data_IF_542966257365
#
_entry.id   IF_542966257365
#
_cell.length_a   1.000
_cell.length_b   1.000
_cell.length_c   1.000
_cell.angle_alpha   90.00
_cell.angle_beta   90.00
_cell.angle_gamma   90.00
#
_symmetry.space_group_name_H-M   'P 1'
#
loop_
_entity.id
_entity.type
_entity.pdbx_description
1 polymer ?
#
# COMPACT_ATOMS: atom_id res chain seq x y z
N UNK A 1 10.17 6.93 14.86
CA UNK A 1 11.25 6.08 15.33
C UNK A 1 12.94 6.59 13.81
N UNK A 2 12.16 6.57 12.57
CA UNK A 2 13.04 6.59 11.73
C UNK A 2 13.21 8.05 11.55
N UNK A 3 11.80 8.80 11.46
CA UNK A 3 11.73 10.09 11.37
C UNK A 3 12.60 11.00 12.20
N UNK A 4 12.71 10.48 13.53
CA UNK A 4 13.37 11.11 14.67
C UNK A 4 14.67 10.84 14.56
N UNK A 5 15.46 9.71 13.81
CA UNK A 5 16.64 9.22 13.43
C UNK A 5 17.01 10.01 12.23
N UNK A 6 16.17 10.73 11.28
CA UNK A 6 16.44 11.07 10.28
C UNK A 6 16.57 12.88 10.79
N UNK A 7 15.38 13.46 11.19
CA UNK A 7 15.63 14.94 11.56
C UNK A 7 16.41 14.97 12.65
N UNK A 8 16.57 14.71 13.68
CA UNK A 8 17.05 14.94 14.93
C UNK A 8 18.63 14.16 15.37
N UNK A 9 18.73 13.02 14.52
CA UNK A 9 20.50 12.27 15.00
C UNK A 9 20.90 12.52 13.20
N UNK A 10 20.76 13.34 12.61
CA UNK A 10 21.38 13.30 11.22
C UNK A 10 21.48 11.63 10.36
N UNK A 11 20.91 10.86 10.79
CA UNK A 11 21.11 9.71 10.44
C UNK A 11 20.25 9.38 9.34
N UNK A 12 20.48 8.62 7.81
CA UNK A 12 20.13 8.97 6.74
C UNK A 12 18.99 7.49 7.17
N UNK A 13 17.63 7.28 6.89
CA UNK A 13 16.87 6.19 7.42
C UNK A 13 15.76 6.07 6.25
N UNK A 14 15.68 4.93 6.44
CA UNK A 14 14.48 4.45 4.98
C UNK A 14 13.63 3.09 6.03
N UNK A 15 11.69 3.32 4.91
CA UNK A 15 11.74 2.26 5.69
C UNK A 15 10.67 1.65 4.67
N UNK A 16 10.68 0.13 3.93
CA UNK A 16 10.06 -0.47 3.31
C UNK A 16 8.83 -1.04 3.66
N UNK A 17 7.40 -0.77 2.82
CA UNK A 17 6.92 -1.34 3.50
C UNK A 17 6.06 -2.45 2.20
N UNK A 18 6.72 -3.33 1.91
CA UNK A 18 6.36 -4.45 0.87
C UNK A 18 5.43 -5.32 1.44
N UNK A 19 4.48 -5.76 1.18
CA UNK A 19 4.38 -7.05 1.53
C UNK A 19 2.69 -6.79 2.03
N UNK A 20 2.22 -8.05 2.57
CA UNK A 20 1.06 -7.83 3.46
C UNK A 20 0.92 -9.86 4.04
N UNK A 21 0.07 -9.88 4.94
CA UNK A 21 -0.07 -11.45 5.45
C UNK A 21 -1.79 -12.36 4.94
N UNK A 22 -1.63 -12.78 4.73
CA UNK A 22 -2.51 -13.92 4.50
C UNK A 22 -3.28 -13.84 2.90
N UNK A 23 -2.25 -13.78 2.13
CA UNK A 23 -1.95 -13.40 0.93
C UNK A 23 -1.80 -15.13 -0.21
N UNK A 24 -1.46 -15.12 -1.36
CA UNK A 24 -0.42 -16.72 -1.63
C UNK A 24 0.54 -16.80 -1.64
N UNK A 25 1.19 -18.06 -1.24
CA UNK A 25 2.22 -18.10 -1.04
C UNK A 25 3.01 -17.61 -1.77
N UNK A 26 2.70 -17.48 -2.88
CA UNK A 26 3.83 -17.13 -4.56
C UNK A 26 3.92 -15.72 -4.40
N UNK A 27 3.03 -15.02 -3.89
CA UNK A 27 2.80 -13.41 -3.73
C UNK A 27 3.69 -12.88 -2.91
N UNK A 28 3.42 -13.67 -1.60
CA UNK A 28 3.79 -13.82 -0.31
C UNK A 28 5.96 -13.42 -0.26
N UNK A 29 6.18 -14.69 -1.36
CA UNK A 29 7.62 -14.55 -1.25
C UNK A 29 7.98 -13.92 -2.61
N UNK A 30 7.23 -13.54 -3.64
CA UNK A 30 7.85 -12.40 -4.41
C UNK A 30 7.99 -11.05 -3.61
N UNK A 31 7.39 -10.67 -2.51
CA UNK A 31 7.36 -9.84 -1.63
C UNK A 31 8.25 -9.71 -1.15
N UNK A 32 8.99 -10.97 -0.01
CA UNK A 32 10.08 -11.46 0.40
C UNK A 32 11.75 -10.98 -0.59
N UNK A 33 11.54 -11.77 -1.91
CA UNK A 33 12.40 -11.56 -2.83
C UNK A 33 12.48 -10.04 -3.05
N UNK A 34 11.88 -9.27 -2.69
CA UNK A 34 11.68 -7.52 -3.23
C UNK A 34 12.23 -7.36 -2.50
N UNK A 35 11.89 -7.49 -0.97
CA UNK A 35 12.66 -6.74 0.17
C UNK A 35 14.28 -6.85 0.56
N UNK A 36 14.61 -8.02 -0.21
CA UNK A 36 15.65 -8.54 0.20
C UNK A 36 17.00 -7.85 -1.08
N UNK A 37 16.23 -7.91 -2.43
CA UNK A 37 16.89 -7.13 -3.12
C UNK A 37 16.80 -5.52 -2.87
N UNK A 38 16.03 -5.12 -2.65
CA UNK A 38 16.38 -3.56 -2.03
C UNK A 38 17.21 -3.36 -0.92
N UNK A 39 17.08 -4.47 0.39
CA UNK A 39 17.86 -4.31 1.26
C UNK A 39 19.54 -4.69 0.24
N UNK A 40 20.07 -4.95 -0.36
CA UNK A 40 21.56 -5.73 -0.92
C UNK A 40 21.63 -4.69 -1.29
N UNK A 41 20.67 -3.66 -2.43
CA UNK A 41 21.10 -2.41 -3.37
C UNK A 41 21.41 -1.40 -2.48
N UNK A 42 21.19 -1.39 -1.41
CA UNK A 42 20.96 -0.39 -0.22
C UNK A 42 22.70 -0.39 0.04
N UNK A 43 23.00 -1.64 -0.08
CA UNK A 43 24.36 -2.05 1.25
C UNK A 43 24.97 -2.12 -0.35
N UNK A 44 25.12 -2.39 -1.45
CA UNK A 44 25.97 -1.57 -2.44
C UNK A 44 26.36 -0.13 -3.04
N UNK A 45 24.59 0.69 -2.95
CA UNK A 45 25.10 1.86 -2.77
C UNK A 45 25.77 2.38 -1.69
N UNK A 46 25.65 1.94 -0.64
CA UNK A 46 26.31 2.62 0.70
C UNK A 46 27.49 1.52 0.68
N UNK A 47 28.42 1.36 -0.58
CA UNK A 47 29.65 0.24 -0.85
C UNK A 47 30.13 -0.51 0.36
N UNK A 48 29.14 -1.29 1.31
CA UNK A 48 29.09 -1.80 2.58
C UNK A 48 29.35 -3.61 1.36
N UNK A 49 28.72 -3.84 1.05
CA UNK A 49 28.40 -4.96 -0.66
C UNK A 49 29.28 -4.08 -1.82
N UNK A 50 30.36 -5.11 -2.39
CA UNK A 50 30.32 -4.97 -3.95
C UNK A 50 29.32 -5.00 -4.78
N UNK A 51 29.31 -4.48 -5.99
CA UNK A 51 28.38 -3.88 -7.37
C UNK A 51 27.82 -3.32 -6.77
N UNK A 52 26.87 -2.79 -8.15
CA UNK A 52 25.92 -1.57 -8.58
C UNK A 52 24.47 -2.11 -7.42
N UNK A 53 23.76 -1.19 -7.19
CA UNK A 53 22.47 -1.06 -7.17
C UNK A 53 21.48 -1.65 -7.89
N UNK A 54 20.50 -2.28 -8.26
CA UNK A 54 19.27 -2.37 -9.27
C UNK A 54 18.36 -0.87 -8.83
N UNK A 55 18.28 0.03 -10.15
CA UNK A 55 17.72 1.03 -9.60
C UNK A 55 16.92 1.08 -10.48
N UNK A 56 15.75 1.58 -10.20
CA UNK A 56 14.20 1.47 -11.02
C UNK A 56 14.57 2.05 -12.21
N UNK A 57 14.03 2.30 -13.29
CA UNK A 57 13.96 3.61 -14.50
C UNK A 57 12.66 4.04 -14.33
N UNK A 58 11.73 4.01 -13.35
CA UNK A 58 10.66 4.68 -13.14
C UNK A 58 10.05 4.75 -11.21
N UNK A 59 9.77 5.70 -10.70
CA UNK A 59 9.29 5.74 -9.09
C UNK A 59 7.85 6.77 -9.61
N UNK A 60 7.37 6.40 -8.23
CA UNK A 60 6.43 7.36 -8.23
C UNK A 60 6.67 8.22 -6.63
N UNK A 61 6.73 9.66 -7.03
CA UNK A 61 7.04 10.33 -5.51
C UNK A 61 5.84 10.97 -5.23
N UNK A 62 4.78 10.32 -3.88
CA UNK A 62 3.56 10.69 -3.12
C UNK A 62 3.89 11.66 -2.15
N UNK A 63 3.30 12.64 -2.77
CA UNK A 63 2.86 13.73 -1.30
C UNK A 63 1.69 13.77 -0.26
N UNK A 64 0.53 13.00 -1.23
CA UNK A 64 -0.93 13.14 -0.51
C UNK A 64 -1.30 12.37 -0.81
N UNK A 65 -2.09 10.92 0.38
CA UNK A 65 -2.88 10.05 0.41
C UNK A 65 -4.11 10.20 1.11
N UNK A 66 -5.00 9.39 0.85
CA UNK A 66 -6.46 9.55 1.21
C UNK A 66 -6.56 7.97 1.88
N UNK A 67 -6.99 7.69 3.18
CA UNK A 67 -7.33 6.86 3.34
C UNK A 67 -9.13 6.25 3.14
N UNK A 68 -9.11 4.56 3.08
CA UNK A 68 -11.05 4.68 3.05
C UNK A 68 -10.79 3.76 3.91
N UNK A 69 -11.25 3.96 4.91
CA UNK A 69 -12.00 3.65 6.56
C UNK A 69 -12.76 3.00 6.05
N UNK A 70 -13.95 1.89 6.84
CA UNK A 70 -15.04 1.42 7.18
C UNK A 70 -15.04 2.32 8.41
N UNK A 71 -16.95 2.84 8.38
CA UNK A 71 -17.22 3.26 9.24
C UNK A 71 -18.00 2.41 10.22
N UNK A 72 -17.92 1.53 9.47
CA UNK A 72 -18.80 0.20 10.52
C UNK A 72 -18.22 -0.81 10.47
N UNK A 73 -18.43 -1.73 11.58
CA UNK A 73 -17.95 -3.17 11.62
C UNK A 73 -18.31 -4.13 10.50
N UNK A 74 -17.76 -5.23 10.54
CA UNK A 74 -18.29 -6.41 9.19
C UNK A 74 -17.60 -7.01 8.72
N UNK A 75 -17.79 -7.73 7.61
CA UNK A 75 -16.35 -8.30 6.52
C UNK A 75 -16.02 -7.83 5.86
N UNK A 76 -15.01 -7.59 5.27
CA UNK A 76 -15.09 -6.65 4.10
C UNK A 76 -14.84 -7.38 2.86
N UNK A 77 -15.29 -7.34 2.06
CA UNK A 77 -15.63 -7.66 0.45
C UNK A 77 -14.92 -6.74 -0.18
N UNK A 78 -14.07 -6.76 -0.79
CA UNK A 78 -13.14 -5.97 -1.65
C UNK A 78 -13.70 -6.34 -3.16
N UNK A 79 -13.63 -5.21 -4.05
CA UNK A 79 -13.95 -5.23 -5.24
C UNK A 79 -12.78 -5.26 -6.38
N UNK A 80 -11.24 -4.75 -5.71
CA UNK A 80 -10.34 -4.34 -6.26
C UNK A 80 -9.64 -6.40 -6.23
N UNK A 81 -9.10 -6.75 -6.85
CA UNK A 81 -8.18 -8.13 -7.07
C UNK A 81 -6.65 -7.52 -6.26
N UNK A 82 -6.17 -8.67 -5.29
CA UNK A 82 -5.44 -8.54 -4.88
C UNK A 82 -4.03 -8.08 -5.18
N UNK A 83 -4.32 -8.14 -6.28
CA UNK A 83 -2.92 -7.53 -8.02
C UNK A 83 -3.41 -6.27 -8.02
N UNK A 84 -4.34 -5.63 -7.37
CA UNK A 84 -4.21 -4.30 -7.87
C UNK A 84 -3.91 -2.80 -7.38
N UNK A 85 -2.79 -3.16 -6.60
CA UNK A 85 -1.89 -2.34 -6.34
C UNK A 85 -1.07 -1.42 -7.58
N UNK A 86 -1.34 -0.26 -7.07
CA UNK A 86 -1.15 0.84 -8.13
C UNK A 86 -1.92 1.00 -9.46
N UNK A 87 -2.74 0.39 -9.26
CA UNK A 87 -4.08 0.47 -9.94
C UNK A 87 -4.83 1.97 -10.04
N UNK A 88 -5.03 2.26 -11.44
CA UNK A 88 -5.97 3.73 -11.64
C UNK A 88 -6.93 3.24 -10.87
N UNK A 89 -7.42 4.67 -10.23
CA UNK A 89 -9.01 4.84 -9.77
C UNK A 89 -9.90 6.31 -9.85
N UNK A 90 -11.19 5.96 -10.09
CA UNK A 90 -12.35 6.91 -10.07
C UNK A 90 -12.30 7.89 -9.08
N UNK A 91 -12.40 8.97 -8.70
CA UNK A 91 -13.58 9.32 -7.82
C UNK A 91 -14.69 8.43 -7.74
N UNK A 92 -15.44 8.69 -6.42
CA UNK A 92 -16.52 7.60 -6.34
C UNK A 92 -16.34 6.03 -6.78
N UNK A 93 -15.41 5.73 -7.49
CA UNK A 93 -14.94 4.03 -8.01
C UNK A 93 -15.19 3.56 -6.73
N UNK A 94 -16.13 1.91 -6.82
CA UNK A 94 -16.17 1.30 -5.78
C UNK A 94 -15.15 0.43 -5.85
N UNK A 95 -14.70 0.64 -3.93
CA UNK A 95 -13.14 0.01 -4.12
C UNK A 95 -13.83 -1.59 -3.03
N UNK A 96 -14.62 -1.52 -2.62
CA UNK A 96 -14.98 -2.62 -1.20
C UNK A 96 -16.09 -2.20 -0.95
N UNK A 97 -16.85 -3.16 -0.01
CA UNK A 97 -17.89 -3.13 0.64
C UNK A 97 -17.70 -4.35 2.19
N UNK A 98 -18.42 -3.39 3.31
CA UNK A 98 -18.42 -3.73 4.30
C UNK A 98 -19.92 -4.48 4.49
N UNK A 99 -19.98 -6.20 4.57
CA UNK A 99 -21.16 -6.77 4.70
C UNK A 99 -21.54 -7.38 5.68
N UNK A 100 -22.53 -7.21 6.26
CA UNK A 100 -22.91 -7.55 7.87
C UNK A 100 -22.75 -9.38 8.01
N UNK A 101 -22.00 -9.90 8.99
CA UNK A 101 -21.75 -11.63 8.84
C UNK A 101 -22.59 -12.15 8.95
N UNK A 102 -24.22 -11.20 9.60
CA UNK A 102 -25.30 -12.55 9.66
C UNK A 102 -26.57 -12.46 8.92
N UNK A 103 -26.94 -11.48 8.13
CA UNK A 103 -27.74 -11.33 7.34
C UNK A 103 -27.32 -10.98 5.92
N UNK A 104 -25.96 -11.15 5.73
CA UNK A 104 -25.05 -11.08 4.65
C UNK A 104 -25.62 -9.52 4.26
N UNK A 105 -26.29 -8.49 4.05
CA UNK A 105 -26.57 -7.31 3.96
C UNK A 105 -25.23 -6.63 3.55
N UNK A 106 -25.29 -5.69 2.78
CA UNK A 106 -24.34 -4.62 2.30
C UNK A 106 -24.63 -3.62 3.52
N UNK A 107 -23.61 -2.79 4.27
CA UNK A 107 -23.86 -2.67 5.37
C UNK A 107 -22.97 -0.69 5.23
N UNK A 108 -21.63 -0.49 4.71
CA UNK A 108 -21.16 0.16 3.57
C UNK A 108 -20.81 0.26 2.22
N UNK A 109 -20.22 0.87 1.67
CA UNK A 109 -19.69 1.23 0.20
C UNK A 109 -18.48 2.16 0.85
N UNK A 110 -17.36 1.69 0.12
CA UNK A 110 -16.00 2.25 0.26
C UNK A 110 -15.51 2.53 -1.08
N UNK A 111 -15.55 3.98 -1.26
CA UNK A 111 -15.26 4.26 -2.75
C UNK A 111 -14.26 5.36 -2.76
N UNK A 112 -13.58 5.45 -3.78
CA UNK A 112 -12.02 6.19 -4.30
C UNK A 112 -12.77 7.46 -3.48
N UNK A 113 -12.30 8.51 -2.96
CA UNK A 113 -12.33 9.67 -2.72
C UNK A 113 -11.90 10.57 -4.02
N UNK A 114 -10.57 10.07 -4.50
CA UNK A 114 -10.18 10.80 -5.49
C UNK A 114 -9.86 10.17 -6.48
N UNK A 115 -9.85 10.81 -7.59
CA UNK A 115 -9.02 10.29 -9.05
C UNK A 115 -7.78 9.81 -8.54
N UNK A 116 -6.54 8.26 -8.86
CA UNK A 116 -5.69 8.44 -8.34
C UNK A 116 -5.21 6.81 -8.35
N UNK A 117 -4.41 6.89 -7.78
CA UNK A 117 -3.74 5.28 -7.86
C UNK A 117 -4.07 4.18 -6.26
N UNK A 118 -4.48 3.05 -6.43
CA UNK A 118 -4.41 2.27 -4.93
C UNK A 118 -2.60 1.94 -4.28
N UNK A 119 -2.64 2.60 -3.39
CA UNK A 119 -1.51 2.20 -2.98
C UNK A 119 -1.67 1.09 -1.91
N UNK A 120 -2.75 1.23 -1.23
CA UNK A 120 -2.97 0.44 -0.10
C UNK A 120 -4.56 -0.58 -0.65
N UNK A 121 -4.32 -1.81 -0.29
CA UNK A 121 -5.57 -2.25 -0.26
C UNK A 121 -5.55 -3.79 0.37
N UNK A 122 -6.80 -3.81 1.18
CA UNK A 122 -7.18 -4.97 2.27
C UNK A 122 -7.50 -6.44 1.16
N UNK A 123 -7.08 -7.65 1.67
CA UNK A 123 -7.61 -8.69 1.57
C UNK A 123 -9.13 -8.66 2.07
N UNK A 124 -10.05 -9.77 1.63
CA UNK A 124 -11.51 -10.16 2.43
C UNK A 124 -11.06 -10.62 3.75
N UNK A 125 -11.30 -9.85 5.03
CA UNK A 125 -11.36 -10.24 6.55
C UNK A 125 -12.23 -9.66 6.85
N UNK A 126 -12.27 -9.48 8.67
CA UNK A 126 -13.52 -9.21 9.63
C UNK A 126 -12.29 -7.67 9.60
N UNK A 127 -13.57 -6.21 9.74
CA UNK A 127 -12.86 -5.22 10.16
C UNK A 127 -14.16 -4.78 11.40
N UNK A 128 -13.06 -3.90 11.94
CA UNK A 128 -13.80 -2.77 12.58
C UNK A 128 -13.87 -1.25 11.78
N UNK A 129 -14.80 -0.14 12.87
CA UNK A 129 -14.78 0.82 12.01
C UNK A 129 -13.17 1.20 12.27
N UNK A 130 -12.89 2.28 11.38
CA UNK A 130 -11.11 2.98 11.15
C UNK A 130 -10.02 2.13 10.75
N UNK A 131 -10.69 0.67 10.56
CA UNK A 131 -9.56 -0.33 10.44
C UNK A 131 -8.99 0.14 9.02
N UNK A 132 -8.03 -0.53 8.55
CA UNK A 132 -7.19 0.00 7.12
C UNK A 132 -7.96 -1.28 5.75
N UNK A 133 -8.69 -0.31 5.11
CA UNK A 133 -9.18 -1.22 3.78
C UNK A 133 -8.23 -0.40 2.56
N UNK A 134 -8.67 0.18 2.14
CA UNK A 134 -8.01 1.42 1.25
C UNK A 134 -7.27 2.90 1.52
N UNK A 135 -6.20 2.57 0.28
CA UNK A 135 -5.40 3.59 0.38
C UNK A 135 -5.22 4.40 -1.47
N UNK A 136 -5.28 5.79 -1.46
CA UNK A 136 -5.30 6.27 -2.67
C UNK A 136 -4.68 7.37 -2.97
N UNK A 137 -3.49 7.10 -3.46
CA UNK A 137 -2.73 8.43 -3.83
C UNK A 137 -3.77 9.50 -4.90
N UNK A 138 -3.25 10.64 -4.32
CA UNK A 138 -4.17 11.89 -5.06
C UNK A 138 -2.99 11.77 -5.78
N UNK A 139 -4.27 11.69 -7.55
CA UNK A 139 -3.19 12.27 -9.03
C UNK A 139 -2.42 13.30 -8.69
N UNK A 140 -3.46 14.40 -8.80
CA UNK A 140 -2.91 15.85 -8.34
C UNK A 140 -1.50 15.63 -7.64
N UNK A 141 -1.12 14.98 -6.78
CA UNK A 141 0.42 14.78 -5.82
C UNK A 141 0.90 13.54 -5.82
N UNK A 142 0.67 12.75 -7.03
CA UNK A 142 1.25 11.40 -7.27
C UNK A 142 2.29 11.82 -9.00
N UNK A 143 3.74 12.41 -8.49
CA UNK A 143 4.50 12.60 -9.88
C UNK A 143 5.09 11.14 -10.02
N UNK A 144 5.23 10.85 -11.28
CA UNK A 144 6.21 10.03 -11.83
C UNK A 144 7.17 10.61 -11.96
N UNK A 145 8.40 10.32 -11.80
CA UNK A 145 9.91 10.56 -12.16
C UNK A 145 10.48 9.30 -12.98
N UNK A 146 11.12 9.29 -13.56
CA UNK A 146 12.16 8.54 -14.39
C UNK A 146 13.80 8.76 -14.50
#
# INVERSE_FOLDING_TARGET
MLGYAGEELGIPSVISEIGGAGFSPDLEEAWIETNVNGMLGIMRHLNILPGEPNILDRYMMIEKTHRVNPSVGGYLHPEIPETGLMQEVKQGQLLGRAVSPYPFEELEQLKAPVDGWLYLIARPYPVNSGDWAFGVVDAQHGVWEE
#
